data_IF_336109155747
#
_entry.id   IF_336109155747
#
_cell.length_a   1.000
_cell.length_b   1.000
_cell.length_c   1.000
_cell.angle_alpha   90.00
_cell.angle_beta   90.00
_cell.angle_gamma   90.00
#
_symmetry.space_group_name_H-M   'P 1'
#
loop_
_entity.id
_entity.type
_entity.pdbx_description
1 polymer ?
#
# COMPACT_ATOMS: atom_id res chain seq x y z
N UNK A 1 87.79 -42.04 18.08
CA UNK A 1 87.23 -44.16 18.38
C UNK A 1 87.83 -44.20 17.37
N UNK A 2 87.07 -43.54 15.80
CA UNK A 2 87.63 -44.22 14.05
C UNK A 2 89.12 -43.82 14.39
N UNK A 3 90.03 -42.39 14.54
CA UNK A 3 91.05 -42.08 14.53
C UNK A 3 91.80 -42.78 14.96
N UNK A 4 91.99 -43.95 16.20
CA UNK A 4 93.20 -44.41 16.72
C UNK A 4 93.23 -45.87 15.99
N UNK A 5 92.57 -46.17 15.57
CA UNK A 5 92.48 -47.09 14.82
C UNK A 5 92.97 -47.15 13.10
N UNK A 6 93.01 -45.86 12.90
CA UNK A 6 93.07 -44.93 11.19
C UNK A 6 94.85 -45.00 11.50
N UNK A 7 95.22 -44.36 12.60
CA UNK A 7 96.88 -44.16 12.89
C UNK A 7 97.58 -45.13 13.11
N UNK A 8 96.74 -46.40 13.65
CA UNK A 8 97.81 -47.28 14.35
C UNK A 8 98.99 -48.43 13.48
N UNK A 9 100.13 -48.72 13.61
CA UNK A 9 100.89 -49.66 12.77
C UNK A 9 100.11 -50.83 12.45
N UNK A 10 99.78 -51.13 11.15
CA UNK A 10 99.53 -52.42 10.52
C UNK A 10 99.98 -53.49 10.28
N UNK A 11 100.10 -54.71 10.84
CA UNK A 11 101.00 -55.73 10.85
C UNK A 11 100.82 -56.14 9.38
N UNK A 12 102.05 -56.23 8.02
CA UNK A 12 101.38 -56.45 7.02
C UNK A 12 101.35 -58.09 7.07
N UNK A 13 100.12 -58.72 6.46
CA UNK A 13 100.32 -59.86 5.94
C UNK A 13 98.68 -60.72 6.92
N UNK A 14 98.56 -59.28 7.85
CA UNK A 14 97.51 -60.11 8.90
C UNK A 14 96.26 -58.84 8.51
N UNK A 15 95.05 -58.91 9.50
CA UNK A 15 94.15 -58.25 9.61
C UNK A 15 94.58 -57.30 10.94
N UNK A 16 95.64 -57.67 11.71
CA UNK A 16 95.53 -57.32 13.36
C UNK A 16 96.21 -56.02 13.14
N UNK A 17 95.57 -54.93 13.96
CA UNK A 17 96.26 -53.88 14.30
C UNK A 17 96.53 -53.46 15.62
N UNK A 18 98.20 -53.20 15.75
CA UNK A 18 98.79 -52.49 16.95
C UNK A 18 97.99 -51.46 17.57
N UNK A 19 97.01 -51.66 18.70
CA UNK A 19 96.41 -50.48 19.41
C UNK A 19 96.86 -50.40 20.65
N UNK A 20 97.54 -49.29 20.95
CA UNK A 20 97.82 -48.97 22.42
C UNK A 20 96.94 -49.05 23.45
N UNK A 21 96.92 -50.11 24.18
CA UNK A 21 96.39 -50.48 25.23
C UNK A 21 95.90 -49.39 26.22
N UNK A 22 96.72 -48.38 26.21
CA UNK A 22 97.12 -47.14 27.61
C UNK A 22 95.97 -46.20 26.88
N UNK A 23 95.55 -46.03 25.49
CA UNK A 23 95.10 -45.00 24.70
C UNK A 23 93.44 -45.84 24.73
N UNK A 24 93.58 -47.04 24.07
CA UNK A 24 92.28 -47.36 23.85
C UNK A 24 91.28 -47.57 25.44
N UNK A 25 92.44 -47.95 26.93
CA UNK A 25 91.28 -48.20 28.32
C UNK A 25 91.22 -46.71 28.49
N UNK A 26 92.39 -45.77 28.28
CA UNK A 26 91.45 -44.20 29.16
C UNK A 26 90.44 -43.71 27.72
N UNK A 27 90.04 -44.28 26.51
CA UNK A 27 88.57 -43.82 25.80
C UNK A 27 87.85 -44.62 25.82
N UNK A 28 87.91 -45.75 26.65
CA UNK A 28 86.98 -46.63 27.39
C UNK A 28 86.61 -46.35 28.82
N UNK A 29 87.42 -45.64 29.57
CA UNK A 29 87.27 -44.96 30.97
C UNK A 29 86.19 -43.99 30.20
N UNK A 30 86.90 -42.79 29.30
CA UNK A 30 85.59 -41.88 29.34
C UNK A 30 84.52 -42.06 28.63
N UNK A 31 84.13 -43.29 27.55
CA UNK A 31 83.04 -43.49 27.59
C UNK A 31 82.36 -44.19 28.81
N UNK A 32 83.10 -44.81 29.78
CA UNK A 32 82.72 -45.27 31.00
C UNK A 32 82.38 -44.38 31.82
N UNK A 33 83.19 -43.53 31.80
CA UNK A 33 82.57 -42.08 32.56
C UNK A 33 81.03 -41.27 32.04
N UNK A 34 81.29 -41.04 30.63
CA UNK A 34 79.83 -40.81 30.29
C UNK A 34 78.22 -41.09 30.24
N UNK A 35 79.00 -42.42 29.83
CA UNK A 35 77.55 -42.99 29.25
C UNK A 35 76.60 -43.33 30.65
N UNK A 36 76.39 -43.22 31.74
CA UNK A 36 75.90 -42.97 33.00
C UNK A 36 75.06 -41.56 32.40
N UNK A 37 75.41 -40.54 32.62
CA UNK A 37 75.10 -39.09 32.61
C UNK A 37 74.27 -39.17 31.15
N UNK A 38 74.53 -39.47 30.47
CA UNK A 38 73.59 -40.09 28.74
C UNK A 38 72.66 -40.72 29.01
N UNK A 39 72.34 -41.61 29.77
CA UNK A 39 71.36 -42.41 29.80
C UNK A 39 70.57 -41.80 30.77
N UNK A 40 71.09 -40.80 31.86
CA UNK A 40 70.32 -40.49 32.38
C UNK A 40 69.53 -39.09 32.13
N UNK A 41 70.64 -38.50 30.88
CA UNK A 41 70.01 -37.64 30.21
C UNK A 41 68.87 -37.64 29.33
N UNK A 42 68.82 -39.04 28.85
CA UNK A 42 67.99 -40.02 27.92
C UNK A 42 66.46 -40.18 28.76
N UNK A 43 66.74 -41.01 29.97
CA UNK A 43 65.42 -41.37 30.97
C UNK A 43 64.94 -39.59 31.21
N UNK A 44 65.52 -38.67 31.71
CA UNK A 44 64.44 -37.59 31.91
C UNK A 44 64.21 -37.02 30.77
N UNK A 45 64.03 -36.88 29.20
CA UNK A 45 63.80 -36.36 28.59
C UNK A 45 62.60 -37.31 28.04
N UNK A 46 62.98 -38.97 28.19
CA UNK A 46 61.19 -39.88 27.76
C UNK A 46 60.13 -39.60 28.83
N UNK A 47 60.54 -39.13 30.18
CA UNK A 47 59.99 -38.94 31.63
C UNK A 47 58.80 -37.68 31.13
N UNK A 48 59.97 -36.51 31.05
CA UNK A 48 59.51 -35.51 30.65
C UNK A 48 58.57 -34.97 29.49
N UNK A 49 58.57 -35.76 28.06
CA UNK A 49 58.22 -35.97 27.12
C UNK A 49 56.64 -36.70 27.58
N UNK A 50 56.51 -37.48 27.88
CA UNK A 50 55.57 -38.23 28.79
C UNK A 50 54.83 -37.40 29.40
N UNK A 51 55.04 -36.31 30.42
CA UNK A 51 54.54 -35.55 30.91
C UNK A 51 53.62 -34.44 30.16
N UNK A 52 54.76 -34.05 29.35
CA UNK A 52 53.96 -33.23 28.15
C UNK A 52 52.79 -33.29 27.85
N UNK A 53 53.57 -35.12 27.17
CA UNK A 53 51.85 -35.83 26.33
C UNK A 53 50.72 -35.60 26.94
N UNK A 54 50.51 -36.14 28.30
CA UNK A 54 49.99 -36.25 29.52
C UNK A 54 48.84 -34.55 29.86
N UNK A 55 49.22 -34.08 29.72
CA UNK A 55 49.10 -32.50 30.17
C UNK A 55 48.29 -31.61 28.81
N UNK A 56 48.81 -32.03 27.54
CA UNK A 56 48.89 -31.43 26.29
C UNK A 56 46.80 -32.72 26.01
N UNK A 57 47.04 -33.70 26.85
CA UNK A 57 45.75 -34.58 26.48
C UNK A 57 44.85 -34.01 27.43
N UNK A 58 45.22 -33.76 28.91
CA UNK A 58 44.22 -33.17 29.63
C UNK A 58 43.95 -31.72 29.45
N UNK A 59 44.53 -30.89 28.78
CA UNK A 59 44.26 -30.01 27.95
C UNK A 59 43.47 -30.07 26.52
N UNK A 60 43.51 -30.56 26.01
CA UNK A 60 42.65 -31.06 24.76
C UNK A 60 41.50 -31.21 25.50
N UNK A 61 41.50 -32.39 26.16
CA UNK A 61 40.17 -32.78 26.73
C UNK A 61 39.14 -31.72 27.61
N UNK A 62 40.12 -30.60 28.27
CA UNK A 62 38.93 -29.53 28.92
C UNK A 62 38.70 -28.55 27.37
N UNK A 63 39.37 -28.16 26.38
CA UNK A 63 38.77 -27.90 25.38
C UNK A 63 37.41 -28.30 24.92
N UNK A 64 37.55 -29.50 24.56
CA UNK A 64 36.27 -30.37 23.87
C UNK A 64 35.40 -30.21 24.66
N UNK A 65 35.68 -30.11 26.41
CA UNK A 65 34.17 -30.93 26.65
C UNK A 65 33.66 -28.98 26.71
N UNK A 66 34.82 -27.85 27.51
CA UNK A 66 34.17 -26.69 26.93
C UNK A 66 33.91 -26.23 25.72
N UNK A 67 33.84 -26.98 24.66
CA UNK A 67 33.30 -26.52 23.15
C UNK A 67 32.21 -27.17 23.04
N UNK A 68 31.73 -28.58 23.62
CA UNK A 68 30.55 -28.93 23.95
C UNK A 68 29.86 -28.47 24.70
N UNK A 69 29.82 -28.35 25.95
CA UNK A 69 28.99 -27.24 26.86
C UNK A 69 28.28 -26.18 25.60
N UNK A 70 29.24 -25.45 25.11
CA UNK A 70 28.92 -24.25 24.18
C UNK A 70 27.89 -24.85 23.35
N UNK A 71 28.08 -25.84 22.56
CA UNK A 71 27.46 -25.85 21.26
C UNK A 71 26.35 -26.60 21.82
N UNK A 72 26.45 -27.35 23.31
CA UNK A 72 25.22 -27.37 23.74
C UNK A 72 23.69 -26.57 24.14
N UNK A 73 24.72 -25.41 24.60
CA UNK A 73 24.06 -23.71 25.38
C UNK A 73 23.70 -23.08 24.05
N UNK A 74 24.10 -23.52 23.18
CA UNK A 74 23.73 -22.98 21.53
C UNK A 74 22.46 -24.02 20.71
N UNK A 75 22.38 -25.19 21.03
CA UNK A 75 21.70 -26.24 20.44
C UNK A 75 19.87 -25.79 21.38
N UNK A 76 19.81 -25.31 22.55
CA UNK A 76 19.18 -25.02 23.09
C UNK A 76 17.82 -23.99 22.02
N UNK A 77 18.37 -23.84 20.72
CA UNK A 77 17.90 -23.37 19.54
C UNK A 77 16.71 -24.43 19.39
N UNK A 78 16.44 -25.76 19.84
CA UNK A 78 15.35 -26.25 20.19
C UNK A 78 14.20 -25.28 20.58
N UNK A 79 14.26 -24.69 22.01
CA UNK A 79 13.62 -23.88 22.55
C UNK A 79 13.57 -22.42 21.31
N UNK A 80 14.13 -22.16 20.60
CA UNK A 80 14.10 -20.97 19.67
C UNK A 80 13.03 -21.89 18.47
N UNK A 81 12.69 -22.93 18.40
CA UNK A 81 11.63 -23.44 17.10
C UNK A 81 10.67 -23.36 17.51
N UNK A 82 10.78 -23.92 19.19
CA UNK A 82 8.77 -24.31 19.66
C UNK A 82 8.68 -22.80 20.21
N UNK A 83 9.40 -21.95 20.71
CA UNK A 83 9.13 -20.31 21.16
C UNK A 83 8.69 -19.57 19.38
N UNK A 84 9.58 -19.76 18.41
CA UNK A 84 8.75 -19.28 17.30
C UNK A 84 7.39 -19.63 16.45
N UNK A 85 7.16 -21.17 17.33
CA UNK A 85 6.02 -22.06 16.57
C UNK A 85 5.03 -21.47 17.31
N UNK A 86 5.10 -20.69 18.69
CA UNK A 86 4.28 -20.36 19.13
C UNK A 86 4.30 -19.18 19.06
N UNK A 87 4.86 -18.15 19.33
CA UNK A 87 4.62 -16.78 18.36
C UNK A 87 3.99 -16.51 17.17
N UNK A 88 4.20 -17.48 15.91
CA UNK A 88 3.53 -17.60 15.09
C UNK A 88 2.27 -18.25 15.32
N UNK A 89 1.62 -19.13 16.00
CA UNK A 89 0.09 -19.26 16.87
C UNK A 89 -0.16 -18.68 17.18
N UNK A 90 0.24 -17.37 18.33
CA UNK A 90 0.18 -16.51 18.76
C UNK A 90 -0.36 -15.08 17.25
N UNK A 91 0.19 -14.74 16.64
CA UNK A 91 0.02 -13.86 15.00
C UNK A 91 -0.88 -14.45 14.06
N UNK A 92 -1.13 -15.81 14.08
CA UNK A 92 -2.00 -16.07 13.62
C UNK A 92 -3.36 -16.16 14.58
N UNK A 93 -3.49 -16.40 15.71
CA UNK A 93 -5.08 -15.74 16.43
C UNK A 93 -5.20 -14.58 16.18
N UNK A 94 -4.05 -13.84 16.90
CA UNK A 94 -4.53 -12.04 16.52
C UNK A 94 -5.10 -11.75 15.29
N UNK A 95 -4.65 -11.98 14.39
CA UNK A 95 -4.87 -11.72 12.73
C UNK A 95 -6.53 -12.28 12.78
N UNK A 96 -6.39 -13.73 12.73
CA UNK A 96 -8.18 -14.51 12.52
C UNK A 96 -8.81 -13.44 13.70
N UNK A 97 -8.89 -12.95 14.84
CA UNK A 97 -9.89 -12.21 15.67
C UNK A 97 -10.07 -10.90 15.22
N UNK A 98 -8.38 -10.05 14.36
CA UNK A 98 -8.86 -8.69 14.13
C UNK A 98 -9.76 -9.13 12.72
N UNK A 99 -9.49 -10.33 11.81
CA UNK A 99 -10.41 -10.04 10.75
C UNK A 99 -11.69 -10.13 10.88
N UNK A 100 -11.96 -11.28 11.81
CA UNK A 100 -13.57 -11.70 11.95
C UNK A 100 -14.39 -10.34 12.62
N UNK A 101 -13.31 -9.46 13.76
CA UNK A 101 -13.83 -8.53 14.41
C UNK A 101 -13.81 -7.19 13.14
N UNK A 102 -13.08 -6.82 12.50
CA UNK A 102 -13.28 -6.08 11.38
C UNK A 102 -14.28 -6.56 10.23
N UNK A 103 -15.02 -7.87 9.60
CA UNK A 103 -15.92 -8.44 8.86
C UNK A 103 -17.17 -8.14 9.54
N UNK A 104 -17.25 -7.70 10.85
CA UNK A 104 -18.30 -7.49 11.54
C UNK A 104 -18.64 -6.13 11.84
N UNK A 105 -17.61 -5.04 11.68
CA UNK A 105 -17.57 -3.67 11.97
C UNK A 105 -17.77 -3.33 10.84
N UNK A 106 -17.63 -4.22 9.57
CA UNK A 106 -17.56 -3.90 8.28
C UNK A 106 -18.94 -3.75 7.90
N UNK A 107 -19.43 -5.10 8.11
CA UNK A 107 -21.36 -5.74 7.82
C UNK A 107 -22.09 -4.61 8.75
N UNK A 108 -21.58 -4.01 9.97
CA UNK A 108 -22.53 -2.63 10.61
C UNK A 108 -22.65 -1.48 9.90
N UNK A 109 -21.63 -1.12 9.20
CA UNK A 109 -21.09 0.00 8.41
C UNK A 109 -22.25 -0.15 7.04
N UNK A 110 -21.86 -1.12 6.21
CA UNK A 110 -22.34 -1.45 4.91
C UNK A 110 -24.04 -0.99 5.25
N UNK A 111 -24.60 -2.12 6.31
CA UNK A 111 -25.73 -1.67 6.52
C UNK A 111 -26.02 -0.13 7.06
N UNK A 112 -25.27 0.42 7.91
CA UNK A 112 -25.40 1.59 8.26
C UNK A 112 -25.36 2.48 7.09
N UNK A 113 -24.75 2.70 6.24
CA UNK A 113 -24.64 3.56 4.94
C UNK A 113 -25.82 3.03 4.32
N UNK A 114 -26.26 1.38 3.86
CA UNK A 114 -27.63 1.45 3.15
C UNK A 114 -28.79 1.91 3.52
N UNK A 115 -28.99 1.93 4.69
CA UNK A 115 -30.33 2.48 5.59
C UNK A 115 -30.28 3.81 5.78
N UNK A 116 -29.40 4.48 5.66
CA UNK A 116 -29.41 6.14 5.43
C UNK A 116 -29.59 6.27 3.93
N UNK A 117 -29.03 5.83 3.30
CA UNK A 117 -29.23 6.49 1.76
C UNK A 117 -30.75 5.94 1.25
N UNK A 118 -31.06 4.74 1.81
CA UNK A 118 -32.63 4.20 1.59
C UNK A 118 -33.48 5.27 2.19
N UNK A 119 -33.15 5.79 3.23
CA UNK A 119 -34.16 7.04 4.00
C UNK A 119 -34.12 8.74 2.85
N UNK A 120 -32.59 8.34 2.49
CA UNK A 120 -32.26 9.43 1.56
C UNK A 120 -33.48 10.06 0.37
N UNK A 121 -32.99 8.61 -0.08
CA UNK A 121 -34.40 8.23 -1.23
C UNK A 121 -35.36 8.44 -1.11
N UNK A 122 -36.14 8.09 -0.53
CA UNK A 122 -37.30 8.12 0.82
C UNK A 122 -37.53 9.03 0.30
N UNK A 123 -36.80 10.35 1.30
CA UNK A 123 -36.79 11.62 1.76
C UNK A 123 -37.18 12.54 0.37
N UNK A 124 -36.20 12.03 -0.92
CA UNK A 124 -36.24 12.82 -2.27
C UNK A 124 -37.20 12.42 -2.99
N UNK A 125 -37.58 11.05 -3.00
CA UNK A 125 -38.70 10.81 -3.47
C UNK A 125 -40.55 11.91 -3.34
N UNK A 126 -40.19 11.78 -1.75
CA UNK A 126 -41.36 12.54 -0.94
C UNK A 126 -41.48 14.44 -1.66
N UNK A 127 -40.21 14.74 -1.52
CA UNK A 127 -40.21 16.01 -1.79
C UNK A 127 -40.40 16.04 -3.28
N UNK A 128 -39.47 15.36 -4.19
CA UNK A 128 -40.45 15.67 -6.07
C UNK A 128 -41.55 14.71 -5.98
N UNK A 129 -42.19 14.17 -5.72
CA UNK A 129 -43.83 14.01 -5.58
C UNK A 129 -44.63 15.76 -5.48
N UNK A 130 -44.25 15.92 -3.97
CA UNK A 130 -44.75 17.50 -3.32
C UNK A 130 -44.65 18.58 -4.48
N UNK A 131 -43.53 18.63 -5.21
CA UNK A 131 -42.84 19.29 -5.71
C UNK A 131 -43.71 19.01 -7.52
N UNK A 132 -43.81 17.93 -7.89
CA UNK A 132 -44.89 17.96 -8.76
C UNK A 132 -46.27 18.28 -8.37
N UNK A 133 -46.89 17.89 -7.87
CA UNK A 133 -48.37 18.46 -7.21
C UNK A 133 -48.57 19.92 -6.90
N UNK A 134 -47.81 20.74 -6.49
CA UNK A 134 -47.41 22.19 -6.52
C UNK A 134 -47.36 22.55 -7.86
N UNK A 135 -46.61 22.16 -8.88
CA UNK A 135 -46.45 22.83 -9.91
C UNK A 135 -47.80 22.69 -10.84
N UNK A 136 -48.14 21.18 -10.73
CA UNK A 136 -49.59 21.07 -11.03
C UNK A 136 -50.27 21.77 -10.91
N UNK A 137 -50.82 22.14 -9.64
CA UNK A 137 -51.57 23.16 -8.59
C UNK A 137 -51.83 24.20 -9.65
N UNK A 138 -50.15 24.91 -9.49
CA UNK A 138 -50.01 26.01 -9.82
C UNK A 138 -50.60 26.50 -11.22
N UNK A 139 -49.91 25.46 -12.28
CA UNK A 139 -50.48 25.31 -13.56
C UNK A 139 -51.85 25.42 -14.11
N UNK A 140 -52.02 24.50 -13.20
CA UNK A 140 -54.05 24.59 -13.11
C UNK A 140 -54.50 26.47 -13.38
N UNK A 141 -54.44 26.39 -11.47
CA UNK A 141 -54.38 27.73 -11.76
C UNK A 141 -54.06 28.98 -12.73
N UNK A 142 -53.01 28.99 -12.90
CA UNK A 142 -52.87 29.67 -14.46
C UNK A 142 -53.63 29.73 -15.35
N UNK A 143 -53.96 28.03 -15.85
CA UNK A 143 -54.93 28.18 -16.92
C UNK A 143 -56.01 28.61 -16.76
N UNK A 144 -56.94 28.51 -15.34
CA UNK A 144 -58.14 29.30 -15.26
C UNK A 144 -57.92 30.31 -15.16
N UNK A 145 -56.69 31.10 -14.94
CA UNK A 145 -57.04 32.56 -14.74
C UNK A 145 -56.44 33.30 -16.40
N UNK A 146 -55.95 32.65 -16.81
CA UNK A 146 -55.65 32.91 -18.49
C UNK A 146 -57.26 32.66 -19.42
N UNK A 147 -57.67 31.76 -18.80
CA UNK A 147 -59.00 31.19 -19.69
C UNK A 147 -60.26 32.22 -19.19
N UNK A 148 -60.33 32.93 -17.68
CA UNK A 148 -61.02 34.01 -17.28
C UNK A 148 -60.73 35.02 -17.87
N UNK A 149 -59.31 35.99 -17.94
CA UNK A 149 -59.08 36.94 -18.89
C UNK A 149 -60.18 36.73 -20.23
N UNK A 150 -59.59 35.80 -20.79
CA UNK A 150 -59.85 35.75 -22.53
C UNK A 150 -61.23 35.56 -22.20
N UNK A 151 -62.15 34.80 -21.63
CA UNK A 151 -63.41 35.13 -21.65
C UNK A 151 -63.68 36.41 -21.06
N UNK A 152 -63.35 37.16 -20.26
CA UNK A 152 -63.82 39.09 -20.48
C UNK A 152 -63.61 39.45 -21.66
N UNK A 153 -62.60 39.35 -22.41
CA UNK A 153 -62.05 40.15 -23.26
C UNK A 153 -63.18 39.84 -24.24
N UNK A 154 -63.46 38.30 -24.88
CA UNK A 154 -64.27 38.24 -25.46
C UNK A 154 -66.06 38.54 -25.22
N UNK A 155 -66.22 38.87 -23.95
CA UNK A 155 -67.55 38.81 -23.70
C UNK A 155 -67.35 40.93 -24.25
N UNK A 156 -66.26 41.86 -23.41
CA UNK A 156 -66.19 42.76 -24.14
C UNK A 156 -66.36 42.98 -25.28
N UNK A 157 -65.19 42.64 -25.92
CA UNK A 157 -65.70 42.76 -27.90
C UNK A 157 -67.13 42.59 -28.15
N UNK A 158 -67.57 40.84 -27.54
CA UNK A 158 -68.99 40.79 -27.96
C UNK A 158 -70.26 41.95 -27.82
N UNK A 159 -69.51 42.87 -26.36
CA UNK A 159 -70.67 43.44 -26.12
C UNK A 159 -70.28 45.12 -27.10
N UNK A 160 -69.19 45.35 -27.18
CA UNK A 160 -68.78 46.45 -28.73
C UNK A 160 -69.57 45.80 -29.93
N UNK A 161 -69.24 44.82 -30.39
CA UNK A 161 -70.30 44.63 -31.44
C UNK A 161 -71.89 44.51 -31.55
N UNK A 162 -72.48 44.13 -29.97
CA UNK A 162 -73.83 43.89 -29.84
C UNK A 162 -74.33 46.23 -30.17
N UNK A 163 -73.49 46.77 -29.64
CA UNK A 163 -74.13 48.26 -29.47
C UNK A 163 -73.79 48.47 -30.78
N UNK A 164 -72.78 47.99 -31.91
CA UNK A 164 -72.46 48.76 -33.16
C UNK A 164 -73.50 48.45 -34.56
N UNK A 165 -73.77 47.06 -34.17
CA UNK A 165 -74.94 46.42 -34.46
C UNK A 165 -76.07 46.98 -34.13
N UNK A 166 -76.25 47.48 -33.03
CA UNK A 166 -78.10 47.99 -32.77
C UNK A 166 -77.56 49.69 -33.15
N UNK A 167 -76.47 50.19 -33.26
CA UNK A 167 -76.27 51.76 -34.11
C UNK A 167 -76.93 51.32 -35.38
N UNK A 168 -76.28 50.69 -36.09
CA UNK A 168 -76.38 50.68 -37.72
C UNK A 168 -77.86 49.91 -38.13
N UNK A 169 -78.87 49.49 -37.15
CA UNK A 169 -80.18 49.05 -36.56
C UNK A 169 -81.25 50.32 -36.46
N UNK A 170 -80.09 51.64 -36.56
CA UNK A 170 -81.70 52.61 -35.22
C UNK A 170 -81.01 53.73 -36.45
N UNK A 171 -79.92 53.50 -37.72
CA UNK A 171 -79.55 54.61 -38.84
C UNK A 171 -80.78 54.25 -39.57
N UNK A 172 -81.58 55.39 -39.69
CA UNK A 172 -82.48 55.39 -40.90
C UNK A 172 -81.75 55.77 -42.44
N UNK A 173 -82.44 54.85 -43.70
CA UNK A 173 -81.90 54.92 -44.95
C UNK A 173 -81.60 56.20 -45.18
N UNK A 174 -80.61 56.42 -45.72
CA UNK A 174 -80.23 57.60 -46.78
C UNK A 174 -81.38 57.88 -48.28
N UNK A 175 -82.11 58.87 -48.15
CA UNK A 175 -83.12 59.08 -49.34
C UNK A 175 -84.02 60.15 -49.12
N UNK A 176 -83.57 61.26 -49.06
CA UNK A 176 -84.21 62.34 -49.94
C UNK A 176 -84.07 63.85 -50.18
N UNK A 177 -83.22 64.26 -51.24
CA UNK A 177 -83.19 65.71 -51.25
C UNK A 177 -84.31 66.45 -52.00
N UNK A 178 -84.92 67.42 -50.98
CA UNK A 178 -85.69 68.14 -52.07
C UNK A 178 -84.93 69.21 -53.14
N UNK A 179 -85.62 69.04 -54.55
CA UNK A 179 -85.06 70.17 -55.54
C UNK A 179 -85.01 71.56 -55.58
N UNK A 180 -84.36 71.89 -56.37
CA UNK A 180 -83.95 73.29 -56.97
C UNK A 180 -84.75 74.56 -55.82
N UNK A 181 -83.21 75.64 -56.00
CA UNK A 181 -83.39 77.01 -57.05
C UNK A 181 -82.02 77.06 -57.53
N UNK A 182 -81.78 77.72 -59.04
CA UNK A 182 -80.84 78.00 -59.48
C UNK A 182 -79.79 79.24 -58.77
N UNK A 183 -79.04 79.21 -59.23
CA UNK A 183 -78.18 80.56 -60.02
C UNK A 183 -76.58 80.04 -59.70
N UNK A 184 -75.54 80.49 -60.71
CA UNK A 184 -74.56 80.70 -61.15
C UNK A 184 -73.05 80.21 -60.82
N UNK A 185 -72.39 79.22 -62.35
CA UNK A 185 -71.14 79.04 -62.37
C UNK A 185 -70.34 80.22 -61.94
N UNK A 186 -68.77 80.51 -62.02
CA UNK A 186 -68.04 79.02 -61.99
C UNK A 186 -66.67 79.54 -61.34
N UNK A 187 -65.54 78.56 -61.36
CA UNK A 187 -64.32 79.23 -60.72
C UNK A 187 -63.61 78.02 -60.36
N UNK A 188 -62.67 76.86 -60.83
CA UNK A 188 -61.85 76.65 -61.52
C UNK A 188 -60.71 76.89 -60.11
N UNK A 189 -59.30 75.45 -60.36
CA UNK A 189 -57.84 75.64 -59.81
C UNK A 189 -58.21 75.21 -58.20
N UNK A 190 -57.64 74.13 -57.17
CA UNK A 190 -56.01 73.03 -58.65
C UNK A 190 -56.02 72.33 -57.17
N UNK A 191 -55.28 71.03 -57.73
CA UNK A 191 -54.43 70.16 -57.47
C UNK A 191 -53.00 71.39 -56.55
N UNK A 192 -52.84 70.65 -55.76
CA UNK A 192 -51.99 68.92 -55.61
C UNK A 192 -51.37 68.32 -54.18
N UNK A 193 -50.67 67.49 -54.26
CA UNK A 193 -49.54 67.13 -53.92
C UNK A 193 -49.72 66.43 -52.30
N UNK A 194 -49.22 65.05 -52.08
CA UNK A 194 -48.46 64.46 -50.98
C UNK A 194 -47.45 64.93 -50.55
N UNK A 195 -46.76 64.76 -49.11
CA UNK A 195 -46.18 63.77 -48.76
C UNK A 195 -45.94 62.84 -47.62
N UNK A 196 -44.98 62.16 -47.47
CA UNK A 196 -45.02 60.97 -46.53
C UNK A 196 -44.33 61.24 -45.34
N UNK A 197 -44.26 60.92 -44.01
CA UNK A 197 -43.52 60.76 -42.74
C UNK A 197 -44.35 60.07 -41.84
N UNK A 198 -44.08 58.54 -41.09
CA UNK A 198 -42.59 58.33 -40.65
C UNK A 198 -43.24 56.70 -40.33
#
# INVERSE_FOLDING_TARGET
MEEIVFDSPHIPFTRLTLIDEETLLAQLDLVRENLPDAFDQAEKIVRQREEIILQAEEYAQEIMEAAERRADQMLDELGIIEQAQQEAQQIRQRVQQECETLEEQTFSDIERVRRQAQQEIEHMRQLALTECEDIQNGAYDYANEVLANIDQQLSEMLRVIRNGRQQLQNEPPPGHLPEADSTGTPGVHTSPTTPKHQ
#
